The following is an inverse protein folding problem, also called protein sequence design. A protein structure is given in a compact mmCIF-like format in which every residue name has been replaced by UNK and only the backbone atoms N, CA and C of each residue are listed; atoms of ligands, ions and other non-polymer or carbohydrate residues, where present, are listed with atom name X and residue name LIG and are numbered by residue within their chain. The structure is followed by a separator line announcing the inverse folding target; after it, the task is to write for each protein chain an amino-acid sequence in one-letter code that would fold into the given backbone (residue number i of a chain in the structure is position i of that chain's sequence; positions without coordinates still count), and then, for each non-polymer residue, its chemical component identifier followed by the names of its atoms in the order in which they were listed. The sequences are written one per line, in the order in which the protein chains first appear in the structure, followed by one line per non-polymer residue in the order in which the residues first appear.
data_IF_741459399366
#
_entry.id   IF_741459399366
#
_cell.length_a   1.000
_cell.length_b   1.000
_cell.length_c   1.000
_cell.angle_alpha   90.00
_cell.angle_beta   90.00
_cell.angle_gamma   90.00
#
_symmetry.space_group_name_H-M   'P 1'
#
loop_
_entity.id
_entity.type
_entity.pdbx_description
1 polymer ?
#
# COMPACT_ATOMS: atom_id res chain seq x y z
N UNK A 1 43.41 -33.50 0.74
CA UNK A 1 42.68 -32.40 -0.24
C UNK A 1 42.18 -31.05 -0.13
N UNK A 2 42.79 -30.28 -0.29
CA UNK A 2 42.39 -28.66 0.14
C UNK A 2 40.77 -28.19 0.06
N UNK A 3 40.12 -28.08 1.11
CA UNK A 3 38.67 -27.79 1.06
C UNK A 3 38.79 -26.52 0.13
N UNK A 4 38.13 -26.28 -1.05
CA UNK A 4 38.03 -25.25 -2.02
C UNK A 4 36.98 -24.43 -1.07
N UNK A 5 37.58 -23.12 -0.39
CA UNK A 5 37.07 -22.15 -0.04
C UNK A 5 36.36 -21.34 -1.04
N UNK A 6 34.80 -22.23 -1.12
CA UNK A 6 33.56 -21.44 -1.83
C UNK A 6 33.48 -19.82 -1.61
N UNK A 7 34.49 -18.92 -2.89
CA UNK A 7 33.98 -17.60 -2.46
C UNK A 7 32.50 -17.30 -2.59
N UNK A 8 32.16 -16.92 -1.37
CA UNK A 8 30.77 -16.67 -1.58
C UNK A 8 31.04 -15.16 -2.06
N UNK A 9 29.65 -15.86 -3.02
CA UNK A 9 29.39 -14.88 -4.59
C UNK A 9 29.17 -13.52 -3.78
N UNK A 10 29.58 -11.98 -3.79
CA UNK A 10 29.40 -11.00 -3.95
C UNK A 10 27.99 -10.84 -3.99
N UNK A 11 27.02 -10.49 -2.80
CA UNK A 11 25.81 -10.18 -2.71
C UNK A 11 25.62 -8.51 -2.86
N UNK A 12 24.87 -7.85 -3.93
CA UNK A 12 24.35 -8.62 -4.93
C UNK A 12 24.90 -8.83 -6.50
N UNK A 13 25.19 -9.65 -6.87
CA UNK A 13 25.95 -10.45 -7.82
C UNK A 13 24.89 -10.51 -9.32
N UNK A 14 23.29 -9.83 -8.77
CA UNK A 14 21.94 -9.74 -10.13
C UNK A 14 21.01 -8.49 -9.74
N UNK A 15 20.29 -8.37 -10.93
CA UNK A 15 19.03 -7.26 -10.33
C UNK A 15 18.70 -7.91 -9.12
N UNK A 16 17.76 -7.00 -8.54
CA UNK A 16 17.28 -7.06 -7.37
C UNK A 16 15.47 -6.67 -8.04
N UNK A 17 14.53 -7.27 -7.32
CA UNK A 17 13.01 -6.94 -7.26
C UNK A 17 12.66 -6.54 -6.21
N UNK A 18 11.73 -5.06 -6.31
CA UNK A 18 11.09 -4.50 -5.51
C UNK A 18 9.45 -4.29 -5.63
N UNK A 19 8.78 -4.88 -4.88
CA UNK A 19 7.18 -5.43 -5.06
C UNK A 19 6.73 -4.66 -4.42
N UNK A 20 5.47 -3.86 -5.05
CA UNK A 20 4.84 -3.18 -4.77
C UNK A 20 3.62 -3.52 -4.84
N UNK A 21 2.96 -3.78 -3.38
CA UNK A 21 1.41 -3.97 -3.63
C UNK A 21 0.21 -3.86 -3.87
N UNK A 22 0.13 -2.89 -4.56
CA UNK A 22 -0.56 -1.37 -4.96
C UNK A 22 -0.26 -1.13 -6.22
N UNK A 23 -1.36 -0.88 -7.04
CA UNK A 23 -1.20 -0.13 -9.01
C UNK A 23 -0.30 1.20 -8.28
N UNK A 24 0.26 1.13 -9.36
CA UNK A 24 1.24 2.48 -9.99
C UNK A 24 0.61 3.83 -9.54
N UNK A 25 1.69 4.85 -8.94
CA UNK A 25 1.08 6.66 -8.98
C UNK A 25 0.80 6.71 -7.52
N UNK A 26 0.63 5.68 -6.44
CA UNK A 26 0.26 6.15 -5.16
C UNK A 26 1.81 6.12 -4.18
N UNK A 27 1.33 6.76 -3.24
CA UNK A 27 2.22 6.83 -2.42
C UNK A 27 3.67 5.53 -1.87
N UNK A 28 2.78 4.07 -1.83
CA UNK A 28 3.90 3.41 -1.27
C UNK A 28 4.49 3.43 -3.07
N UNK A 29 4.13 3.49 -4.15
CA UNK A 29 4.86 3.18 -5.87
C UNK A 29 6.04 4.17 -5.61
N UNK A 30 5.29 5.21 -5.32
CA UNK A 30 6.74 6.81 -5.92
C UNK A 30 7.99 6.64 -4.94
N UNK A 31 7.49 6.34 -3.42
CA UNK A 31 8.25 5.64 -2.48
C UNK A 31 9.38 4.84 -2.63
N UNK A 32 8.74 3.56 -3.62
CA UNK A 32 9.50 2.46 -3.46
C UNK A 32 10.59 3.09 -5.10
N UNK A 33 10.03 3.46 -6.20
CA UNK A 33 10.98 4.04 -6.91
C UNK A 33 11.85 5.05 -6.68
N UNK A 34 11.39 5.85 -5.58
CA UNK A 34 13.03 6.99 -5.30
C UNK A 34 14.12 5.61 -4.06
N UNK A 35 13.26 4.65 -3.52
CA UNK A 35 14.45 3.88 -2.74
C UNK A 35 14.90 2.94 -3.43
N UNK A 36 14.37 2.29 -4.73
CA UNK A 36 15.14 1.89 -5.96
C UNK A 36 15.72 2.20 -6.17
N UNK A 37 15.90 3.34 -7.16
CA UNK A 37 17.19 4.04 -7.34
C UNK A 37 17.93 4.44 -6.47
N UNK A 38 17.77 4.79 -5.20
CA UNK A 38 18.98 4.94 -3.86
C UNK A 38 19.49 3.45 -3.92
N UNK A 39 18.96 2.47 -3.84
CA UNK A 39 19.75 0.86 -3.61
C UNK A 39 20.33 0.84 -4.45
N UNK A 40 19.93 1.17 -6.07
CA UNK A 40 20.68 0.79 -6.98
C UNK A 40 21.89 1.37 -7.44
N UNK A 41 21.77 2.57 -6.85
CA UNK A 41 22.94 3.73 -6.86
C UNK A 41 24.29 3.14 -5.82
N UNK A 42 23.92 2.52 -4.89
CA UNK A 42 24.59 1.89 -3.27
C UNK A 42 25.21 0.69 -3.92
N UNK A 43 24.25 0.03 -4.00
CA UNK A 43 24.68 -1.86 -4.73
C UNK A 43 25.30 -1.96 -5.63
N UNK A 44 24.98 -0.88 -6.86
CA UNK A 44 25.79 -1.09 -8.29
C UNK A 44 24.91 -2.25 -8.73
N UNK A 45 24.05 -2.43 -8.26
CA UNK A 45 23.08 -3.29 -9.51
C UNK A 45 21.51 -2.96 -9.02
N UNK A 46 20.58 -3.16 -10.46
CA UNK A 46 19.36 -2.88 -10.81
C UNK A 46 18.76 -2.93 -9.35
N UNK A 47 17.68 -2.33 -9.19
CA UNK A 47 16.30 -2.76 -8.33
C UNK A 47 15.02 -1.95 -9.51
N UNK A 48 14.35 -3.32 -9.83
CA UNK A 48 13.52 -3.30 -10.41
C UNK A 48 11.84 -3.37 -9.68
N UNK A 49 11.81 -2.05 -10.25
CA UNK A 49 9.65 -2.08 -9.14
C UNK A 49 8.74 -2.50 -9.99
N UNK A 50 8.20 -3.56 -9.11
CA UNK A 50 7.23 -4.51 -9.88
C UNK A 50 6.02 -3.92 -9.08
N UNK A 51 4.71 -3.30 -9.74
CA UNK A 51 3.75 -3.21 -9.16
C UNK A 51 2.45 -4.54 -9.14
N UNK A 52 2.50 -5.53 -8.14
CA UNK A 52 1.48 -6.44 -8.13
C UNK A 52 0.14 -6.24 -6.88
N UNK A 53 -0.87 -5.34 -7.33
CA UNK A 53 -1.83 -4.74 -6.64
C UNK A 53 -3.23 -6.18 -6.54
N UNK A 54 -3.30 -6.00 -5.42
CA UNK A 54 -4.87 -7.29 -4.90
C UNK A 54 -4.75 -7.73 -4.33
N UNK A 55 -6.48 -7.15 -3.38
CA UNK A 55 -6.24 -8.00 -1.79
C UNK A 55 -6.31 -7.20 -0.91
N UNK A 56 -6.14 -5.68 -0.95
CA UNK A 56 -6.08 -4.68 -0.06
C UNK A 56 -4.10 -5.17 0.57
N UNK A 57 -2.95 -5.30 -0.61
CA UNK A 57 -2.04 -5.37 -0.71
C UNK A 57 -1.62 -6.85 -0.31
N UNK A 58 -2.72 -7.73 -0.48
CA UNK A 58 -2.12 -9.43 0.06
C UNK A 58 -1.74 -10.06 -1.15
N UNK A 59 -1.95 -9.62 -2.58
CA UNK A 59 -1.19 -10.65 -3.22
C UNK A 59 0.09 -10.35 -3.98
N UNK A 60 0.41 -9.36 -4.12
CA UNK A 60 2.16 -8.83 -3.70
C UNK A 60 2.94 -9.41 -2.41
N UNK A 61 2.20 -8.86 -1.55
CA UNK A 61 3.00 -9.07 -0.07
C UNK A 61 2.90 -10.90 0.37
N UNK A 62 2.51 -11.67 -0.34
CA UNK A 62 1.98 -13.09 -0.79
C UNK A 62 3.08 -13.84 -1.24
N UNK A 63 3.04 -13.45 -2.68
CA UNK A 63 4.31 -13.28 -3.89
C UNK A 63 5.72 -13.50 -2.94
N UNK A 64 5.89 -12.16 -2.64
CA UNK A 64 7.33 -12.03 -1.57
C UNK A 64 7.51 -12.95 -0.51
N UNK A 65 6.33 -13.61 0.23
CA UNK A 65 6.46 -14.35 1.71
C UNK A 65 6.97 -15.54 1.25
N UNK A 66 6.72 -16.01 -0.11
CA UNK A 66 6.72 -17.08 -0.95
C UNK A 66 8.21 -17.34 -1.77
N UNK A 67 8.86 -16.00 -2.07
CA UNK A 67 9.94 -16.07 -2.84
C UNK A 67 10.81 -16.60 -2.26
N UNK A 68 12.32 -16.88 -2.79
CA UNK A 68 13.48 -17.38 -2.37
C UNK A 68 14.20 -16.33 -1.30
N UNK A 69 14.32 -17.17 0.14
CA UNK A 69 14.48 -16.16 1.16
C UNK A 69 16.40 -15.36 0.99
N UNK A 70 16.80 -14.86 -0.54
CA UNK A 70 18.13 -14.69 -0.87
C UNK A 70 18.54 -13.57 -0.71
N UNK A 71 17.06 -12.63 -0.48
CA UNK A 71 17.54 -11.16 -0.72
C UNK A 71 17.03 -10.31 -1.83
N UNK A 72 17.18 -10.99 -2.89
CA UNK A 72 16.78 -10.75 -4.42
C UNK A 72 14.93 -10.23 -4.49
N UNK A 73 14.69 -10.33 -3.74
CA UNK A 73 13.02 -10.33 -3.73
C UNK A 73 12.76 -9.51 -2.54
N UNK A 74 12.46 -8.03 -2.73
CA UNK A 74 12.19 -7.31 -1.58
C UNK A 74 10.19 -6.94 -1.77
N UNK A 75 10.01 -6.50 -0.71
CA UNK A 75 8.15 -5.70 -0.32
C UNK A 75 8.58 -4.24 0.03
N UNK A 76 8.21 -3.25 -1.05
CA UNK A 76 7.70 -2.21 -0.15
C UNK A 76 6.58 -2.24 0.61
N UNK A 77 6.26 -2.46 1.89
CA UNK A 77 5.59 -2.82 2.68
C UNK A 77 4.43 -1.52 2.84
N UNK A 78 3.20 -1.86 2.94
CA UNK A 78 2.28 -0.70 3.81
C UNK A 78 2.03 -1.47 5.10
N UNK A 79 1.39 -0.54 6.16
CA UNK A 79 0.78 -1.12 7.14
C UNK A 79 -0.13 -2.39 7.18
N UNK A 80 -0.80 -2.23 5.70
CA UNK A 80 -1.84 -3.14 5.70
C UNK A 80 -1.64 -4.44 5.55
N UNK A 81 0.12 -4.56 5.09
CA UNK A 81 0.45 -6.07 4.73
C UNK A 81 1.06 -6.95 5.88
N UNK A 82 0.73 -5.91 6.64
CA UNK A 82 1.61 -6.83 8.28
C UNK A 82 0.24 -7.10 9.28
N UNK A 83 -0.35 -5.58 9.63
CA UNK A 83 -1.40 -5.93 10.65
C UNK A 83 -2.49 -5.65 10.15
N UNK A 84 -3.08 -4.75 9.57
CA UNK A 84 -5.16 -4.62 9.72
C UNK A 84 -5.04 -5.83 8.63
N UNK A 85 -4.13 -5.67 7.57
CA UNK A 85 -4.91 -7.05 6.77
C UNK A 85 -5.12 -8.65 7.45
N UNK A 86 -4.14 -9.03 7.67
CA UNK A 86 -4.46 -10.12 8.63
C UNK A 86 -4.87 -10.27 9.60
N UNK A 87 -5.43 -9.09 10.51
CA UNK A 87 -6.38 -8.88 11.38
C UNK A 87 -8.18 -9.43 11.09
N UNK A 88 -8.63 -8.66 9.81
CA UNK A 88 -9.44 -8.64 9.13
C UNK A 88 -9.93 -9.91 8.48
N UNK A 89 -8.62 -10.82 8.56
CA UNK A 89 -9.39 -12.03 7.36
C UNK A 89 -8.68 -13.09 8.20
N UNK A 90 -9.51 -14.38 8.54
CA UNK A 90 -9.79 -15.54 9.01
C UNK A 90 -8.37 -16.46 8.09
N UNK A 91 -8.52 -16.24 6.57
CA UNK A 91 -7.33 -17.06 5.88
C UNK A 91 -6.28 -16.46 5.31
N UNK A 92 -5.31 -15.75 5.86
CA UNK A 92 -4.58 -15.39 5.81
C UNK A 92 -3.63 -16.37 4.63
N UNK A 93 -2.75 -15.95 3.50
CA UNK A 93 -1.75 -16.55 2.57
C UNK A 93 -0.49 -16.75 3.19
N UNK A 94 -0.14 -15.62 4.23
CA UNK A 94 1.27 -15.62 4.61
C UNK A 94 1.45 -15.31 6.39
N UNK A 95 2.02 -15.65 7.18
CA UNK A 95 2.41 -14.95 8.28
C UNK A 95 3.67 -13.76 8.59
N UNK A 96 3.12 -12.11 8.57
CA UNK A 96 3.74 -11.35 8.01
C UNK A 96 5.31 -11.17 9.28
N UNK A 97 5.02 -11.60 10.17
CA UNK A 97 6.24 -12.06 11.06
C UNK A 97 6.90 -12.90 10.73
N UNK A 98 6.76 -14.10 10.76
CA UNK A 98 7.44 -15.45 10.68
C UNK A 98 8.00 -15.35 8.86
N UNK A 99 6.90 -15.50 7.98
CA UNK A 99 7.95 -15.16 6.84
C UNK A 99 8.13 -14.21 5.73
N UNK A 100 8.31 -13.08 6.51
CA UNK A 100 8.83 -11.59 6.14
C UNK A 100 10.29 -11.26 7.36
N UNK A 101 11.06 -11.06 6.75
CA UNK A 101 12.37 -10.33 7.58
C UNK A 101 12.00 -8.70 7.33
N UNK A 102 11.80 -7.89 8.33
CA UNK A 102 12.01 -6.59 8.14
C UNK A 102 13.21 -5.74 8.74
N UNK A 103 13.53 -5.45 7.40
CA UNK A 103 14.88 -4.74 7.09
C UNK A 103 14.57 -3.39 7.76
N UNK A 104 13.76 -2.35 7.36
CA UNK A 104 13.72 -1.32 7.65
C UNK A 104 12.30 -0.27 7.53
N UNK A 105 12.08 0.66 8.17
CA UNK A 105 11.42 1.47 8.41
C UNK A 105 11.66 2.51 7.34
N UNK A 106 11.20 2.71 6.35
CA UNK A 106 11.35 3.69 5.33
C UNK A 106 10.63 5.02 5.46
N UNK A 107 9.06 4.75 6.17
CA UNK A 107 8.99 6.40 6.15
C UNK A 107 7.39 6.08 6.50
N UNK A 108 6.64 7.20 7.27
CA UNK A 108 5.16 7.52 7.52
C UNK A 108 4.77 8.07 6.81
N UNK A 109 3.08 8.45 6.35
CA UNK A 109 2.39 9.05 5.80
C UNK A 109 0.68 9.70 6.49
N UNK A 110 0.63 10.48 6.72
CA UNK A 110 -0.56 10.88 7.40
C UNK A 110 -1.75 10.76 6.26
N UNK A 111 -3.17 10.09 6.83
CA UNK A 111 -3.99 10.19 5.98
C UNK A 111 -4.45 11.39 5.93
N UNK A 112 -4.87 12.10 4.32
CA UNK A 112 -6.08 13.23 4.58
C UNK A 112 -7.05 12.45 3.86
N UNK A 113 -7.90 13.36 4.56
CA UNK A 113 -9.41 13.48 3.57
C UNK A 113 -9.21 14.30 2.70
N UNK A 114 -9.77 14.22 1.35
CA UNK A 114 -9.60 15.41 0.41
C UNK A 114 -11.08 15.04 -0.84
N UNK A 115 -11.54 16.19 -1.34
CA UNK A 115 -12.92 16.63 -2.08
C UNK A 115 -12.09 16.88 -3.31
N UNK A 116 -12.96 16.69 -4.15
CA UNK A 116 -12.59 17.90 -5.58
C UNK A 116 -12.60 19.26 -5.19
N UNK A 117 -12.30 20.38 -5.63
CA UNK A 117 -11.38 21.64 -5.58
C UNK A 117 -13.24 21.87 -5.63
N UNK A 118 -14.23 21.90 -6.47
CA UNK A 118 -15.85 22.54 -6.87
C UNK A 118 -16.66 21.64 -6.01
N UNK A 119 -16.26 20.56 -4.86
CA UNK A 119 -17.12 20.29 -3.71
C UNK A 119 -17.95 21.17 -3.02
N UNK A 120 -18.88 20.88 -2.33
CA UNK A 120 -19.63 22.11 -1.75
C UNK A 120 -19.05 22.61 -0.40
N UNK A 121 -18.81 21.43 0.64
CA UNK A 121 -18.14 20.88 1.44
C UNK A 121 -16.85 21.97 1.58
N UNK A 122 -16.67 22.55 2.02
CA UNK A 122 -15.18 23.73 2.24
C UNK A 122 -14.34 22.97 3.69
N UNK A 123 -14.82 22.25 4.73
CA UNK A 123 -14.27 21.72 5.65
C UNK A 123 -14.96 20.12 6.21
N UNK A 124 -14.59 19.95 6.78
CA UNK A 124 -14.80 18.35 7.19
C UNK A 124 -16.31 18.34 7.88
N UNK A 125 -16.63 18.91 8.50
CA UNK A 125 -17.89 19.88 9.35
C UNK A 125 -18.73 19.78 8.28
N UNK A 126 -18.86 20.06 7.33
CA UNK A 126 -19.56 20.61 6.37
C UNK A 126 -19.89 19.06 5.49
N UNK A 127 -19.01 18.58 5.47
CA UNK A 127 -19.06 16.89 4.64
C UNK A 127 -19.98 16.56 5.73
N UNK A 128 -19.54 16.49 6.65
CA UNK A 128 -20.12 15.36 7.56
C UNK A 128 -21.78 16.29 7.90
N UNK A 129 -22.00 17.26 7.43
CA UNK A 129 -23.39 17.64 7.30
C UNK A 129 -23.93 17.47 6.32
N UNK A 130 -23.57 17.59 5.54
CA UNK A 130 -24.14 16.90 4.28
C UNK A 130 -24.18 15.44 3.76
N UNK A 131 -23.16 14.50 4.44
CA UNK A 131 -23.64 13.28 4.66
C UNK A 131 -24.86 12.44 5.80
N UNK A 132 -24.92 13.58 6.66
CA UNK A 132 -25.99 13.26 7.55
C UNK A 132 -27.33 13.33 6.73
N UNK A 133 -27.30 14.49 6.09
CA UNK A 133 -28.34 15.05 5.90
C UNK A 133 -29.04 14.15 4.22
N UNK A 134 -28.32 13.01 3.57
CA UNK A 134 -27.82 12.21 2.59
C UNK A 134 -27.40 10.74 2.65
N UNK A 135 -27.82 10.00 3.57
CA UNK A 135 -27.02 8.87 4.07
C UNK A 135 -27.19 8.01 3.08
N UNK A 136 -26.15 7.43 2.56
CA UNK A 136 -25.70 6.53 1.25
C UNK A 136 -25.32 7.57 -0.14
N UNK A 137 -25.60 8.74 -0.25
CA UNK A 137 -25.23 8.96 -1.38
C UNK A 137 -24.34 9.25 -1.78
N UNK A 138 -23.10 9.83 -0.59
CA UNK A 138 -21.84 9.96 -0.63
C UNK A 138 -20.79 8.87 -0.46
N UNK A 139 -19.89 9.15 -1.43
CA UNK A 139 -18.50 7.98 -1.57
C UNK A 139 -17.39 7.98 -1.14
N UNK A 140 -16.63 7.49 -0.70
CA UNK A 140 -14.94 7.38 -0.42
C UNK A 140 -14.07 6.03 -0.93
N UNK A 141 -13.36 6.78 -1.49
CA UNK A 141 -12.16 5.66 -2.03
C UNK A 141 -11.07 5.61 -1.08
N UNK A 142 -10.77 4.13 -1.21
CA UNK A 142 -9.65 3.64 -0.33
C UNK A 142 -8.26 3.15 -1.38
N UNK A 143 -7.16 2.95 -1.14
CA UNK A 143 -6.23 1.99 -1.69
C UNK A 143 -6.90 0.24 -1.39
N UNK A 144 -7.69 0.05 -0.67
CA UNK A 144 -8.28 -1.39 -0.66
C UNK A 144 -8.68 -1.87 0.89
N UNK A 145 -9.89 -2.59 1.17
CA UNK A 145 -10.02 -3.48 2.16
C UNK A 145 -8.95 -3.23 3.22
N UNK A 146 -8.79 -2.96 4.70
CA UNK A 146 -7.46 -3.25 5.04
C UNK A 146 -6.49 -1.89 5.19
N UNK A 147 -6.65 -0.86 4.08
CA UNK A 147 -6.01 0.04 4.09
C UNK A 147 -6.07 1.01 5.21
N UNK A 148 -5.34 2.00 5.44
CA UNK A 148 -5.19 2.98 6.12
C UNK A 148 -6.48 3.67 5.98
N UNK A 149 -6.44 4.16 4.45
CA UNK A 149 -7.47 5.28 4.04
C UNK A 149 -8.87 4.19 4.23
N UNK A 150 -8.94 2.97 3.92
CA UNK A 150 -10.15 2.37 4.07
C UNK A 150 -10.53 2.46 5.78
N UNK A 151 -9.81 2.26 6.91
CA UNK A 151 -9.66 2.33 7.94
C UNK A 151 -10.25 3.55 8.78
N UNK A 152 -9.52 4.94 7.97
CA UNK A 152 -9.95 6.32 8.60
C UNK A 152 -11.08 6.46 8.06
N UNK A 153 -11.84 6.10 6.62
CA UNK A 153 -13.04 6.40 6.22
C UNK A 153 -14.14 4.97 7.28
N UNK A 154 -13.98 4.39 7.75
CA UNK A 154 -15.09 3.25 8.84
C UNK A 154 -14.70 4.19 9.71
N UNK A 155 -13.90 4.20 10.31
CA UNK A 155 -13.82 5.20 11.93
C UNK A 155 -14.36 6.83 11.43
N UNK A 156 -14.14 7.50 10.43
CA UNK A 156 -14.83 8.62 9.94
C UNK A 156 -16.42 8.38 10.78
N UNK A 157 -16.99 7.29 9.53
CA UNK A 157 -18.81 6.93 9.35
C UNK A 157 -18.88 6.52 11.04
N UNK A 158 -18.21 6.04 11.89
CA UNK A 158 -18.27 5.63 13.14
C UNK A 158 -18.44 6.99 13.96
N UNK A 159 -17.14 7.37 13.88
CA UNK A 159 -17.24 9.17 14.87
C UNK A 159 -18.28 9.58 14.57
N UNK A 160 -18.72 10.03 13.34
CA UNK A 160 -19.50 11.41 12.83
C UNK A 160 -20.75 10.69 12.60
N UNK A 161 -21.08 9.34 12.99
CA UNK A 161 -22.38 8.91 12.47
C UNK A 161 -23.30 9.05 10.95
N UNK A 162 -22.38 8.94 10.22
CA UNK A 162 -22.79 9.15 9.13
C UNK A 162 -22.99 7.14 7.95
N UNK A 163 -23.08 7.81 6.92
CA UNK A 163 -23.64 6.55 5.73
C UNK A 163 -23.00 7.07 4.95
N UNK A 164 -21.78 6.64 4.58
CA UNK A 164 -20.85 7.05 3.15
C UNK A 164 -20.52 5.42 2.76
N UNK A 165 -20.82 5.46 1.01
CA UNK A 165 -20.22 4.44 0.53
C UNK A 165 -18.66 3.91 0.13
N UNK A 166 -18.50 2.63 0.65
CA UNK A 166 -17.03 2.67 0.32
C UNK A 166 -16.69 2.00 -0.97
N UNK A 167 -15.83 2.75 -1.84
CA UNK A 167 -15.46 2.33 -3.14
C UNK A 167 -13.95 1.58 -2.93
N UNK A 168 -13.64 0.81 -3.28
CA UNK A 168 -11.98 0.10 -3.08
C UNK A 168 -11.60 0.14 -3.88
N UNK A 169 -10.59 0.86 -3.98
CA UNK A 169 -9.00 0.65 -5.43
C UNK A 169 -8.12 -0.49 -4.96
N UNK A 170 -7.30 -0.59 -6.45
CA UNK A 170 -5.82 -1.20 -6.16
C UNK A 170 -4.42 -0.76 -5.37
N UNK A 171 -4.91 0.65 -4.96
CA UNK A 171 -4.15 1.67 -5.17
C UNK A 171 -4.93 2.90 -5.00
N UNK A 172 -4.05 3.61 -4.41
CA UNK A 172 -4.12 5.29 -4.02
C UNK A 172 -4.56 5.66 -5.72
N UNK A 173 -3.25 5.65 -6.55
CA UNK A 173 -3.23 6.27 -8.01
C UNK A 173 -4.64 6.33 -8.90
N UNK A 174 -5.23 5.08 -9.34
CA UNK A 174 -6.60 4.77 -9.64
C UNK A 174 -7.74 5.68 -8.69
N UNK A 175 -7.57 5.72 -7.61
CA UNK A 175 -8.44 6.26 -6.81
C UNK A 175 -8.61 7.79 -7.10
N UNK A 176 -7.26 8.21 -7.12
CA UNK A 176 -6.88 10.05 -7.48
C UNK A 176 -7.58 10.36 -8.40
N UNK A 177 -7.18 9.34 -9.56
CA UNK A 177 -7.30 9.70 -11.17
C UNK A 177 -9.16 9.79 -11.08
N UNK A 178 -9.97 9.20 -10.56
CA UNK A 178 -11.55 8.62 -10.55
C UNK A 178 -11.82 9.97 -10.25
N UNK A 179 -10.72 10.32 -8.56
CA UNK A 179 -11.54 11.35 -7.78
C UNK A 179 -11.64 12.99 -8.78
N UNK A 180 -10.36 13.07 -9.44
CA UNK A 180 -10.53 14.24 -10.43
C UNK A 180 -11.20 14.21 -11.93
N UNK A 181 -11.80 13.06 -12.09
CA UNK A 181 -12.46 12.73 -13.27
C UNK A 181 -14.10 13.25 -12.65
N UNK A 182 -14.08 12.99 -11.51
CA UNK A 182 -15.61 13.33 -10.90
C UNK A 182 -16.16 12.04 -10.53
N UNK A 183 -15.81 11.02 -10.58
CA UNK A 183 -16.16 9.57 -10.40
C UNK A 183 -16.28 9.41 -8.78
N UNK A 184 -15.75 10.20 -8.26
CA UNK A 184 -15.48 9.84 -6.49
C UNK A 184 -15.98 11.57 -5.92
N UNK A 185 -16.78 11.35 -4.81
CA UNK A 185 -17.08 12.76 -3.69
C UNK A 185 -15.86 13.56 -2.96
#
# INVERSE_FOLDING_TARGET
MPLGARAQADWPARPLRMVVPFAPGGATDVTARLVAQKLSDALKQQVVVENRPGGGSIVGTDFVAKAAPDGYTLVMAANSCIAPGPLMRNNMPYDALRDLTHVALVGTFPNGFVVRADHPAKSLADFVAMARAKPGVFNYSSAGVGSSGFLSGELLKQKAGIDIVHIPYKGTGPATADLLGGQLD
#
